data_IF_586929375866
#
_entry.id   IF_586929375866
#
_cell.length_a   1.000
_cell.length_b   1.000
_cell.length_c   1.000
_cell.angle_alpha   90.00
_cell.angle_beta   90.00
_cell.angle_gamma   90.00
#
_symmetry.space_group_name_H-M   'P 1'
#
loop_
_entity.id
_entity.type
_entity.pdbx_description
1 polymer ?
#
# COMPACT_ATOMS: atom_id res chain seq x y z
N UNK A 1 -37.21 -27.62 1.39
CA UNK A 1 -35.70 -28.55 0.46
C UNK A 1 -34.96 -26.97 0.59
N UNK A 2 -33.87 -27.48 1.57
CA UNK A 2 -32.99 -25.94 2.09
C UNK A 2 -31.57 -26.71 1.20
N UNK A 3 -31.16 -25.94 0.52
CA UNK A 3 -29.70 -26.17 -0.18
C UNK A 3 -28.88 -25.58 0.59
N UNK A 4 -28.29 -26.09 1.52
CA UNK A 4 -26.56 -26.06 2.17
C UNK A 4 -25.60 -25.60 0.80
N UNK A 5 -25.35 -24.63 1.45
CA UNK A 5 -24.04 -23.34 0.74
C UNK A 5 -22.63 -24.43 1.38
N UNK A 6 -21.70 -25.06 0.66
CA UNK A 6 -20.46 -25.64 1.23
C UNK A 6 -19.54 -24.25 1.71
N UNK A 7 -19.85 -24.39 2.96
CA UNK A 7 -18.82 -23.42 3.38
C UNK A 7 -17.49 -24.46 3.33
N UNK A 8 -16.14 -23.41 2.56
CA UNK A 8 -14.78 -23.75 2.22
C UNK A 8 -14.27 -23.19 3.56
N UNK A 9 -13.95 -24.19 4.14
CA UNK A 9 -13.20 -24.20 5.56
C UNK A 9 -11.91 -23.68 5.13
N UNK A 10 -11.40 -22.51 5.26
CA UNK A 10 -9.63 -21.96 5.36
C UNK A 10 -9.05 -23.10 5.51
N UNK A 11 -8.55 -23.65 5.23
CA UNK A 11 -7.01 -24.91 5.28
C UNK A 11 -5.73 -24.05 6.29
N UNK A 12 -6.10 -24.71 7.22
CA UNK A 12 -5.94 -24.29 8.85
C UNK A 12 -4.21 -23.98 9.38
N UNK A 13 -3.36 -23.58 8.25
CA UNK A 13 -2.04 -23.38 8.56
C UNK A 13 -1.63 -22.11 9.40
N UNK A 14 -0.63 -21.71 9.62
CA UNK A 14 0.11 -20.91 10.29
C UNK A 14 -0.06 -19.78 9.32
N UNK A 15 -0.85 -18.71 9.76
CA UNK A 15 -0.69 -17.40 8.63
C UNK A 15 0.52 -16.99 8.62
N UNK A 16 0.95 -16.59 6.91
CA UNK A 16 2.11 -16.51 6.63
C UNK A 16 2.71 -14.86 6.91
N UNK A 17 3.92 -15.04 7.40
CA UNK A 17 4.15 -13.24 7.94
C UNK A 17 4.37 -12.30 7.01
N UNK A 18 4.62 -13.05 5.31
CA UNK A 18 4.39 -12.06 4.29
C UNK A 18 2.91 -12.57 3.25
N UNK A 19 2.46 -11.78 2.46
CA UNK A 19 1.19 -12.02 2.01
C UNK A 19 1.87 -12.80 0.35
N UNK A 20 3.00 -12.04 0.05
CA UNK A 20 4.06 -12.75 -1.28
C UNK A 20 4.57 -13.48 -1.00
N UNK A 21 4.72 -14.23 -1.75
CA UNK A 21 5.79 -15.62 -1.94
C UNK A 21 7.37 -15.18 -1.10
N UNK A 22 7.29 -16.49 -0.06
CA UNK A 22 8.78 -15.66 0.86
C UNK A 22 9.09 -17.30 0.98
N UNK A 23 10.50 -16.91 1.00
CA UNK A 23 11.20 -18.74 1.18
C UNK A 23 12.21 -17.84 3.06
N UNK A 24 12.43 -19.43 3.63
CA UNK A 24 13.33 -18.72 5.12
C UNK A 24 14.85 -18.45 4.58
N UNK A 25 15.31 -17.91 5.43
CA UNK A 25 16.13 -17.31 4.86
C UNK A 25 17.25 -17.57 6.68
N UNK A 26 18.04 -17.52 7.26
CA UNK A 26 18.81 -17.68 8.01
C UNK A 26 20.24 -16.75 7.55
N UNK A 27 19.91 -15.54 8.48
CA UNK A 27 21.08 -14.41 8.29
C UNK A 27 22.35 -14.50 10.11
N UNK A 28 23.37 -14.37 9.46
CA UNK A 28 23.87 -13.92 11.08
C UNK A 28 24.22 -12.29 11.10
N UNK A 29 24.01 -11.26 11.54
CA UNK A 29 24.65 -10.03 11.78
C UNK A 29 24.80 -9.50 12.75
N UNK A 30 25.76 -8.85 12.81
CA UNK A 30 26.54 -7.48 13.79
C UNK A 30 25.37 -7.32 14.97
N UNK A 31 25.69 -6.86 16.30
CA UNK A 31 24.81 -6.91 16.82
C UNK A 31 24.24 -5.31 16.95
N UNK A 32 25.19 -4.35 16.36
CA UNK A 32 24.70 -3.38 16.31
C UNK A 32 23.58 -3.17 15.15
N UNK A 33 23.73 -3.77 14.00
CA UNK A 33 22.58 -4.07 12.92
C UNK A 33 21.60 -4.57 13.86
N UNK A 34 21.44 -5.82 14.63
CA UNK A 34 20.23 -6.14 14.75
C UNK A 34 19.38 -5.29 15.27
N UNK A 35 20.27 -4.35 16.67
CA UNK A 35 19.96 -2.93 17.60
C UNK A 35 19.22 -1.85 16.61
N UNK A 36 20.10 -1.53 15.31
CA UNK A 36 19.39 -0.73 14.63
C UNK A 36 18.25 -1.22 13.72
N UNK A 37 18.16 -2.46 13.62
CA UNK A 37 16.56 -2.84 13.05
C UNK A 37 15.49 -3.43 14.04
N UNK A 38 15.86 -3.38 15.18
CA UNK A 38 15.16 -3.71 16.27
C UNK A 38 14.78 -2.06 16.64
N UNK A 39 15.18 -0.83 16.01
CA UNK A 39 14.60 -0.15 16.40
C UNK A 39 13.70 0.60 15.08
N UNK A 40 13.52 0.09 13.85
CA UNK A 40 12.92 -0.06 13.13
C UNK A 40 11.85 -1.17 13.15
N UNK A 41 11.76 -2.14 13.94
CA UNK A 41 10.68 -2.98 13.87
C UNK A 41 10.92 -3.90 14.64
N UNK A 42 9.86 -4.60 15.67
CA UNK A 42 10.44 -5.30 17.03
C UNK A 42 10.50 -6.64 16.23
N UNK A 43 9.82 -7.01 14.58
CA UNK A 43 9.99 -8.22 14.27
C UNK A 43 11.24 -7.66 13.28
N UNK A 44 12.36 -8.08 13.19
CA UNK A 44 13.60 -8.36 12.31
C UNK A 44 13.06 -8.37 10.94
N UNK A 45 12.09 -9.42 10.89
CA UNK A 45 12.12 -9.88 9.37
C UNK A 45 11.49 -8.74 8.69
N UNK A 46 10.27 -7.75 9.15
CA UNK A 46 9.80 -6.92 9.35
C UNK A 46 10.55 -5.09 8.86
N UNK A 47 11.35 -5.80 9.69
CA UNK A 47 12.43 -4.26 9.57
C UNK A 47 13.50 -4.48 8.64
N UNK A 48 13.57 -5.78 7.98
CA UNK A 48 14.49 -5.60 6.76
C UNK A 48 14.04 -5.76 5.34
N UNK A 49 12.36 -6.32 5.58
CA UNK A 49 11.72 -5.39 4.32
C UNK A 49 11.26 -4.27 4.71
N UNK A 50 11.44 -3.26 5.76
CA UNK A 50 10.63 -2.07 4.98
C UNK A 50 12.19 -1.49 5.16
N UNK A 51 13.41 -1.84 5.39
CA UNK A 51 14.32 -1.18 4.89
C UNK A 51 14.90 -1.58 3.09
N UNK A 52 14.39 -2.80 2.64
CA UNK A 52 14.77 -2.94 1.38
C UNK A 52 13.33 -2.18 0.44
N UNK A 53 12.19 -2.28 1.14
CA UNK A 53 11.55 -1.27 0.53
C UNK A 53 11.59 -0.30 -0.78
N UNK A 54 12.31 0.79 -0.50
CA UNK A 54 12.70 1.47 -1.24
C UNK A 54 13.72 0.99 -2.19
N UNK A 55 14.93 -0.02 -1.97
CA UNK A 55 15.51 -0.42 -3.10
C UNK A 55 14.78 -1.72 -4.05
N UNK A 56 13.59 -1.65 -3.84
CA UNK A 56 12.90 -2.68 -4.58
C UNK A 56 11.97 -1.74 -5.27
N UNK A 57 11.72 -0.60 -5.00
CA UNK A 57 11.06 0.86 -5.82
C UNK A 57 11.93 1.11 -6.85
N UNK A 58 13.11 1.31 -6.26
CA UNK A 58 14.41 1.52 -7.63
C UNK A 58 14.33 0.58 -8.76
N UNK A 59 14.00 -0.72 -8.69
CA UNK A 59 13.83 -1.36 -10.03
C UNK A 59 13.11 -0.78 -10.68
N UNK A 60 13.39 -0.26 -12.46
CA UNK A 60 12.84 0.33 -12.87
C UNK A 60 11.17 -0.55 -13.83
N UNK A 61 10.15 0.09 -12.71
CA UNK A 61 9.22 -0.01 -13.38
C UNK A 61 8.20 0.34 -13.93
N UNK A 62 7.36 0.23 -14.96
CA UNK A 62 6.14 1.09 -15.76
C UNK A 62 5.70 1.98 -14.80
N UNK A 63 6.05 3.45 -14.94
CA UNK A 63 5.62 4.63 -14.22
C UNK A 63 3.82 4.51 -13.90
N UNK A 64 2.78 3.42 -15.14
CA UNK A 64 1.38 3.37 -14.68
C UNK A 64 1.58 1.81 -15.55
N UNK A 65 0.74 0.86 -14.69
CA UNK A 65 0.63 -0.58 -15.44
C UNK A 65 -0.71 -0.82 -15.19
N UNK A 66 -1.23 -1.65 -15.70
CA UNK A 66 -2.68 -2.49 -15.38
C UNK A 66 -1.65 -3.97 -14.52
N UNK A 67 -1.96 -4.42 -13.44
CA UNK A 67 -2.01 -5.33 -12.86
C UNK A 67 -3.03 -6.05 -12.28
N UNK A 68 -3.15 -7.88 -12.74
CA UNK A 68 -3.73 -8.31 -13.04
C UNK A 68 -4.14 -9.53 -11.57
N UNK A 69 -4.90 -9.65 -11.50
CA UNK A 69 -5.28 -10.41 -10.26
C UNK A 69 -6.55 -11.60 -10.47
N UNK A 70 -6.53 -12.46 -11.16
CA UNK A 70 -7.21 -13.65 -11.95
C UNK A 70 -8.00 -12.86 -13.12
N UNK A 71 -9.24 -12.37 -12.80
CA UNK A 71 -10.11 -11.98 -14.16
C UNK A 71 -10.72 -10.20 -13.67
N UNK A 72 -9.42 -10.25 -12.42
CA UNK A 72 -9.62 -8.49 -12.51
C UNK A 72 -8.57 -7.76 -12.71
N UNK A 73 -8.23 -6.37 -13.15
CA UNK A 73 -7.35 -5.39 -13.51
C UNK A 73 -7.15 -4.60 -12.87
N UNK A 74 -6.06 -3.73 -11.94
CA UNK A 74 -6.16 -2.62 -11.28
C UNK A 74 -5.36 -1.95 -11.62
N UNK A 75 -5.12 -0.69 -12.03
CA UNK A 75 -4.22 0.44 -12.24
C UNK A 75 -2.99 0.80 -11.20
N UNK A 76 -1.61 0.26 -11.48
CA UNK A 76 -0.79 0.22 -10.16
C UNK A 76 0.28 1.31 -11.16
N UNK A 77 0.84 2.19 -10.19
CA UNK A 77 1.31 3.58 -10.84
C UNK A 77 2.05 3.55 -9.15
N UNK A 78 3.41 4.74 -9.75
CA UNK A 78 4.52 5.15 -9.04
C UNK A 78 3.72 6.48 -8.47
N UNK A 79 3.68 6.40 -7.05
CA UNK A 79 3.07 7.45 -6.32
C UNK A 79 3.96 8.67 -6.66
N UNK A 80 2.91 10.18 -7.27
CA UNK A 80 3.43 11.04 -6.86
C UNK A 80 1.85 11.81 -6.24
N UNK A 81 2.38 13.23 -5.17
CA UNK A 81 1.66 14.17 -4.41
C UNK A 81 1.03 14.57 -5.84
N UNK A 82 1.59 15.19 -6.95
CA UNK A 82 0.99 15.35 -8.23
C UNK A 82 -0.36 14.93 -8.57
N UNK A 83 -0.28 13.80 -8.78
CA UNK A 83 -1.07 12.85 -9.33
C UNK A 83 -2.49 13.08 -8.33
N UNK A 84 -2.29 12.70 -7.27
CA UNK A 84 -2.83 13.17 -6.25
C UNK A 84 -3.77 14.47 -5.91
N UNK A 85 -3.03 15.52 -6.10
CA UNK A 85 -3.49 17.33 -6.16
C UNK A 85 -4.61 17.58 -7.02
N UNK A 86 -3.67 16.61 -8.53
CA UNK A 86 -4.34 17.21 -9.57
C UNK A 86 -5.55 16.36 -9.83
N UNK A 87 -6.01 15.08 -9.23
CA UNK A 87 -6.64 14.43 -10.04
C UNK A 87 -7.88 13.51 -9.18
N UNK A 88 -7.48 14.07 -7.17
CA UNK A 88 -8.00 13.92 -6.24
C UNK A 88 -7.99 12.45 -6.60
N UNK A 89 -7.62 11.92 -6.69
CA UNK A 89 -7.54 10.37 -6.31
C UNK A 89 -6.44 10.03 -5.35
N UNK A 90 -6.75 8.89 -4.38
CA UNK A 90 -6.09 8.30 -3.12
C UNK A 90 -5.29 6.53 -3.55
N UNK A 91 -4.03 7.31 -3.50
CA UNK A 91 -3.16 5.93 -3.47
C UNK A 91 -2.73 4.84 -2.77
N UNK A 92 -3.21 4.31 -2.92
CA UNK A 92 -3.28 2.93 -1.70
C UNK A 92 -2.06 1.89 -1.71
N UNK A 93 -0.62 2.40 -1.20
CA UNK A 93 0.84 1.81 -0.86
C UNK A 93 0.55 0.65 -1.09
N UNK A 94 1.19 -0.05 -2.27
CA UNK A 94 1.92 -1.37 -2.09
C UNK A 94 3.14 -1.84 -1.57
N UNK A 95 3.34 -2.84 -0.90
CA UNK A 95 4.44 -3.23 -0.51
C UNK A 95 5.86 -3.46 -1.65
N UNK A 96 5.89 -3.17 -2.86
CA UNK A 96 7.03 -3.01 -3.81
C UNK A 96 7.40 -1.44 -4.13
N UNK A 97 6.79 -0.59 -3.12
CA UNK A 97 6.72 1.00 -3.37
C UNK A 97 5.88 1.65 -4.31
N UNK A 98 5.02 0.64 -5.12
CA UNK A 98 3.90 1.55 -6.06
C UNK A 98 2.61 1.95 -4.97
N UNK A 99 1.92 2.38 -6.19
CA UNK A 99 0.53 2.55 -5.13
C UNK A 99 -0.35 2.32 -6.69
N UNK A 100 -1.67 1.77 -5.56
CA UNK A 100 -3.15 1.07 -6.66
C UNK A 100 -4.13 2.59 -6.29
N UNK A 101 -4.26 2.98 -7.56
CA UNK A 101 -5.22 4.05 -7.34
C UNK A 101 -6.36 3.90 -7.28
N UNK A 102 -7.27 4.80 -6.07
CA UNK A 102 -8.61 4.59 -5.63
C UNK A 102 -9.06 5.57 -6.17
N UNK A 103 -10.31 5.83 -5.58
CA UNK A 103 -11.13 6.98 -5.72
C UNK A 103 -12.58 6.60 -5.35
N UNK A 104 -13.41 7.87 -4.65
CA UNK A 104 -14.82 7.90 -3.90
C UNK A 104 -15.79 7.76 -4.94
N UNK A 105 -17.21 7.60 -5.08
CA UNK A 105 -18.05 7.56 -5.77
C UNK A 105 -18.48 8.98 -6.78
N UNK A 106 -17.99 9.92 -6.01
CA UNK A 106 -17.80 11.15 -7.00
C UNK A 106 -16.73 11.07 -7.90
N UNK A 107 -15.96 10.16 -8.18
CA UNK A 107 -15.31 10.23 -9.32
C UNK A 107 -15.31 8.78 -9.97
N UNK A 108 -15.01 9.00 -11.58
CA UNK A 108 -15.32 8.29 -12.26
C UNK A 108 -14.49 8.09 -13.00
N UNK A 109 -13.84 6.43 -14.02
CA UNK A 109 -12.75 6.46 -14.56
C UNK A 109 -12.89 7.73 -15.83
N UNK A 110 -14.19 8.08 -16.18
CA UNK A 110 -13.75 8.94 -17.31
C UNK A 110 -13.97 10.41 -16.92
N UNK A 111 -13.70 10.50 -15.52
CA UNK A 111 -13.78 12.07 -15.06
C UNK A 111 -12.51 11.69 -14.75
N UNK A 112 -11.60 10.78 -14.42
CA UNK A 112 -10.09 10.88 -14.02
C UNK A 112 -9.71 10.73 -15.05
N UNK A 113 -9.55 9.85 -16.37
CA UNK A 113 -9.71 10.51 -17.67
C UNK A 113 -8.98 11.88 -18.17
N UNK A 114 -10.25 12.61 -17.87
CA UNK A 114 -10.94 14.26 -18.15
C UNK A 114 -9.21 15.01 -17.46
N UNK A 115 -9.19 14.33 -16.22
CA UNK A 115 -8.32 15.26 -15.31
C UNK A 115 -6.80 15.17 -15.81
N UNK A 116 -6.72 13.88 -16.10
CA UNK A 116 -5.52 13.39 -16.75
C UNK A 116 -4.84 14.35 -17.28
N UNK A 117 -5.72 14.18 -18.52
CA UNK A 117 -5.92 15.14 -19.95
C UNK A 117 -5.44 16.60 -19.50
N UNK A 118 -6.40 17.28 -19.19
CA UNK A 118 -6.26 18.49 -18.81
C UNK A 118 -4.87 18.89 -18.13
N UNK A 119 -4.73 17.78 -16.71
CA UNK A 119 -3.17 18.03 -15.99
C UNK A 119 -1.92 18.04 -17.32
N UNK A 120 -2.29 17.25 -18.40
CA UNK A 120 -0.97 16.87 -19.28
C UNK A 120 -0.91 18.39 -20.42
N UNK A 121 -2.32 18.74 -20.49
CA UNK A 121 -2.55 20.13 -21.78
C UNK A 121 -2.28 21.49 -21.27
N UNK A 122 -2.18 21.49 -19.83
CA UNK A 122 -1.09 22.37 -19.09
C UNK A 122 -0.03 22.49 -19.34
N UNK A 123 1.23 21.72 -19.49
CA UNK A 123 2.24 21.70 -19.21
C UNK A 123 3.46 22.04 -18.14
N UNK A 124 2.98 22.00 -17.72
CA UNK A 124 3.26 22.64 -16.40
C UNK A 124 3.99 21.32 -15.10
N UNK A 125 3.58 20.20 -15.67
CA UNK A 125 3.94 18.89 -14.92
C UNK A 125 5.45 18.93 -15.21
N UNK A 126 6.11 18.07 -14.03
CA UNK A 126 7.66 17.95 -14.24
C UNK A 126 8.08 16.40 -14.69
N UNK A 127 8.69 16.17 -15.45
CA UNK A 127 9.15 15.29 -16.42
C UNK A 127 8.62 13.86 -16.09
N UNK A 128 8.97 13.82 -14.43
CA UNK A 128 8.58 12.17 -14.09
C UNK A 128 6.90 12.36 -13.93
N UNK A 129 6.68 13.11 -13.70
CA UNK A 129 5.22 13.57 -13.57
C UNK A 129 4.08 12.94 -14.49
N UNK A 130 5.10 13.69 -15.72
CA UNK A 130 4.54 13.94 -17.37
C UNK A 130 4.32 12.72 -17.89
N UNK A 131 5.19 11.62 -17.34
CA UNK A 131 5.63 10.56 -18.07
C UNK A 131 4.57 9.36 -17.03
N UNK A 132 4.09 10.13 -16.15
CA UNK A 132 3.04 8.92 -14.76
C UNK A 132 1.60 9.09 -15.36
N UNK A 133 1.27 10.65 -15.63
CA UNK A 133 0.21 11.02 -16.77
C UNK A 133 -0.47 10.18 -17.49
N UNK A 134 0.96 10.51 -18.86
CA UNK A 134 1.15 9.73 -19.65
C UNK A 134 0.78 8.26 -20.13
N UNK A 135 1.37 7.62 -19.30
CA UNK A 135 1.05 6.20 -18.67
C UNK A 135 -0.21 5.72 -17.98
N UNK A 136 -0.56 6.69 -17.40
CA UNK A 136 -2.69 6.28 -16.46
C UNK A 136 -3.56 6.35 -18.41
N UNK A 137 -3.01 7.75 -18.74
CA UNK A 137 -3.25 7.97 -20.07
C UNK A 137 -3.82 7.01 -21.07
N UNK A 138 -2.28 6.69 -21.47
CA UNK A 138 -2.27 5.11 -22.16
C UNK A 138 -3.29 4.25 -22.08
N UNK A 139 -2.88 3.53 -20.66
CA UNK A 139 -3.57 2.50 -20.13
C UNK A 139 -5.31 2.33 -20.21
N UNK A 140 -5.80 3.64 -19.73
CA UNK A 140 -7.12 4.24 -20.00
C UNK A 140 -7.79 4.01 -21.41
N UNK A 141 -6.89 4.92 -22.17
CA UNK A 141 -7.33 4.59 -23.74
C UNK A 141 -7.27 3.40 -24.09
N UNK A 142 -6.45 2.56 -24.29
CA UNK A 142 -6.43 1.28 -24.43
C UNK A 142 -7.08 0.30 -23.71
N UNK A 143 -7.29 0.41 -22.45
CA UNK A 143 -8.90 -0.23 -21.49
C UNK A 143 -10.05 -0.02 -22.74
N UNK A 144 -10.22 1.21 -22.90
CA UNK A 144 -11.38 1.53 -23.34
C UNK A 144 -11.36 1.19 -25.50
N UNK A 145 -10.73 1.15 -25.89
CA UNK A 145 -10.48 0.51 -27.35
C UNK A 145 -10.69 -1.04 -27.30
N UNK A 146 -10.25 -1.67 -26.29
CA UNK A 146 -10.41 -3.06 -26.06
C UNK A 146 -11.75 -3.22 -26.10
N UNK A 147 -12.14 -4.49 -27.04
CA UNK A 147 -13.64 -5.25 -27.07
C UNK A 147 -13.80 -5.94 -25.69
N UNK A 148 -12.77 -7.35 -25.01
CA UNK A 148 -12.43 -7.74 -24.23
C UNK A 148 -12.80 -6.90 -22.92
N UNK A 149 -12.82 -6.01 -22.69
CA UNK A 149 -11.99 -5.17 -21.00
C UNK A 149 -13.10 -4.20 -20.50
N UNK A 150 -13.78 -4.30 -19.98
CA UNK A 150 -14.97 -3.60 -19.03
C UNK A 150 -14.27 -2.91 -17.95
N UNK A 151 -14.52 -1.60 -17.78
CA UNK A 151 -14.11 -0.96 -16.26
C UNK A 151 -15.73 -1.19 -15.67
N UNK A 152 -14.94 -1.35 -14.41
CA UNK A 152 -16.41 -1.58 -13.76
C UNK A 152 -15.70 -0.94 -12.06
N UNK A 153 -16.62 0.17 -12.01
CA UNK A 153 -16.26 0.86 -9.77
C UNK A 153 -16.73 -0.29 -8.58
N UNK A 154 -15.95 -0.72 -8.26
CA UNK A 154 -16.21 -1.70 -7.49
C UNK A 154 -15.51 -0.98 -6.05
N UNK A 155 -15.77 -1.28 -5.04
CA UNK A 155 -15.77 -0.90 -3.50
C UNK A 155 -14.64 -1.91 -3.55
N UNK A 156 -13.38 -1.32 -2.95
CA UNK A 156 -12.48 -2.03 -2.03
C UNK A 156 -12.16 -1.90 -0.30
N UNK A 157 -12.21 -2.84 -0.19
CA UNK A 157 -12.38 -2.36 1.78
C UNK A 157 -10.81 -2.98 1.87
N UNK A 158 -10.15 -1.50 2.40
CA UNK A 158 -8.98 -1.13 2.69
C UNK A 158 -8.87 -1.40 4.55
N UNK A 159 -8.06 -2.03 4.65
CA UNK A 159 -7.99 -2.34 6.35
C UNK A 159 -6.64 -1.82 7.08
N UNK A 160 -7.03 -0.79 7.85
CA UNK A 160 -5.31 -0.38 8.23
C UNK A 160 -5.44 -0.90 9.00
N UNK A 161 -4.06 -1.37 9.88
CA UNK A 161 -4.12 -1.59 11.19
C UNK A 161 -2.83 -0.62 11.85
N UNK A 162 -3.41 -0.07 12.67
CA UNK A 162 -2.20 1.28 13.33
C UNK A 162 -1.28 0.24 14.08
N UNK A 163 0.43 0.75 13.64
CA UNK A 163 0.76 0.02 15.14
C UNK A 163 0.54 0.27 16.26
N UNK A 164 0.40 -1.11 16.90
CA UNK A 164 0.10 -0.70 18.88
C UNK A 164 0.96 -0.18 19.32
N UNK A 165 0.71 1.32 19.17
CA UNK A 165 1.70 2.57 19.78
C UNK A 165 1.86 2.01 21.21
N UNK A 166 2.42 1.52 21.70
CA UNK A 166 3.19 1.78 23.01
C UNK A 166 2.15 1.54 24.53
N UNK A 167 1.02 0.61 24.60
CA UNK A 167 0.28 1.01 25.81
C UNK A 167 0.71 0.35 26.84
N UNK A 168 1.83 0.25 27.03
CA UNK A 168 2.46 -0.37 28.16
C UNK A 168 3.64 0.31 28.78
N UNK A 169 4.14 1.63 28.95
CA UNK A 169 4.50 2.55 29.41
C UNK A 169 3.59 3.88 29.99
N UNK A 170 2.79 3.78 30.88
CA UNK A 170 2.29 4.40 32.49
C UNK A 170 1.14 3.78 33.05
N UNK A 171 2.42 2.79 33.70
CA UNK A 171 1.96 2.01 35.17
C UNK A 171 2.74 1.62 35.39
N UNK A 172 3.77 2.42 36.42
CA UNK A 172 4.74 2.09 36.95
C UNK A 172 5.47 3.05 37.45
N UNK A 173 5.08 4.35 37.76
CA UNK A 173 5.93 5.17 38.94
C UNK A 173 5.34 5.33 40.86
N UNK A 174 4.90 4.06 40.86
CA UNK A 174 4.46 4.08 42.14
C UNK A 174 6.11 4.41 43.02
N UNK A 175 6.26 5.74 43.44
CA UNK A 175 6.68 6.15 44.54
C UNK A 175 5.88 6.37 45.82
N UNK A 176 6.62 5.77 47.02
CA UNK A 176 5.69 5.76 47.99
C UNK A 176 5.78 7.77 48.55
N UNK A 177 4.72 7.86 48.89
CA UNK A 177 4.66 9.14 49.57
C UNK A 177 5.14 8.62 51.19
N UNK A 178 5.89 9.68 51.77
CA UNK A 178 6.65 9.38 52.79
C UNK A 178 5.53 10.12 54.04
N UNK A 179 5.96 8.83 55.33
CA UNK A 179 4.49 9.45 56.83
C UNK A 179 4.51 10.76 57.46
N UNK A 180 3.51 11.28 57.10
CA UNK A 180 3.51 12.55 58.15
C UNK A 180 3.47 12.30 59.19
N UNK A 181 4.61 13.21 60.12
CA UNK A 181 4.67 12.68 61.64
C UNK A 181 3.64 13.60 61.88
N UNK A 182 2.85 12.83 63.29
CA UNK A 182 2.42 13.54 63.98
C UNK A 182 3.17 13.68 65.65
N UNK A 183 2.86 15.08 65.91
CA UNK A 183 4.01 14.74 67.57
C UNK A 183 5.09 16.08 67.48
#
# INVERSE_FOLDING_TARGET
MSLSLPVTTPRRGRPRKFAQPSRPVTLTLPENVLETLGGIDHDLSRAIVRLAQPEVAKRPSPPAELVSFGKRSVIVVNPTKTLERRTGVVLVPLSDGRALISFDESMTAARLELMIQDALDEHDLPDEDTRIFEAIRDVLRNTRRSPAAVIRQQYIMVIEVEPAAAASRKNGDGRPRPPRSRG
#
